data_IF_336663684224
#
_entry.id   IF_336663684224
#
_cell.length_a   1.000
_cell.length_b   1.000
_cell.length_c   1.000
_cell.angle_alpha   90.00
_cell.angle_beta   90.00
_cell.angle_gamma   90.00
#
_symmetry.space_group_name_H-M   'P 1'
#
loop_
_entity.id
_entity.type
_entity.pdbx_description
1 polymer ?
#
# COMPACT_ATOMS: atom_id res chain seq x y z
N UNK A 1 -39.07 -35.19 1.09
CA UNK A 1 -38.07 -34.49 0.02
C UNK A 1 -37.91 -33.19 -0.10
N UNK A 2 -38.52 -32.68 1.46
CA UNK A 2 -38.41 -31.42 1.52
C UNK A 2 -36.77 -30.77 2.71
N UNK A 3 -36.35 -31.82 3.63
CA UNK A 3 -35.38 -31.40 4.36
C UNK A 3 -33.95 -31.15 4.21
N UNK A 4 -33.76 -31.30 2.88
CA UNK A 4 -32.32 -31.18 2.36
C UNK A 4 -32.49 -29.99 1.75
N UNK A 5 -33.46 -29.04 0.75
CA UNK A 5 -33.48 -27.82 0.07
C UNK A 5 -33.36 -26.54 0.96
N UNK A 6 -34.11 -26.28 2.28
CA UNK A 6 -33.60 -25.30 2.89
C UNK A 6 -32.02 -25.19 3.27
N UNK A 7 -31.14 -26.12 3.66
CA UNK A 7 -29.86 -25.47 3.74
C UNK A 7 -28.96 -25.59 2.72
N UNK A 8 -29.51 -26.00 1.36
CA UNK A 8 -29.11 -25.50 0.06
C UNK A 8 -29.73 -24.38 -0.34
N UNK A 9 -30.83 -23.38 -0.26
CA UNK A 9 -31.05 -22.38 -0.08
C UNK A 9 -30.35 -21.22 0.49
N UNK A 10 -30.04 -21.62 1.78
CA UNK A 10 -29.36 -21.00 2.63
C UNK A 10 -27.67 -20.47 2.10
N UNK A 11 -27.32 -21.92 1.36
CA UNK A 11 -25.93 -21.44 1.10
C UNK A 11 -26.07 -20.82 -0.47
N UNK A 12 -26.80 -20.54 -0.85
CA UNK A 12 -27.00 -19.97 -2.46
C UNK A 12 -27.31 -18.58 -2.12
N UNK A 13 -27.95 -18.13 -1.17
CA UNK A 13 -28.29 -16.90 -0.38
C UNK A 13 -26.95 -16.30 0.19
N UNK A 14 -26.04 -17.18 0.63
CA UNK A 14 -25.07 -16.97 1.61
C UNK A 14 -24.11 -16.15 0.64
N UNK A 15 -23.72 -17.62 -0.35
CA UNK A 15 -22.88 -16.97 -1.97
C UNK A 15 -23.39 -15.69 -2.47
N UNK A 16 -24.02 -15.81 -2.80
CA UNK A 16 -24.75 -14.44 -3.36
C UNK A 16 -24.50 -13.12 -2.54
N UNK A 17 -24.76 -13.25 -1.13
CA UNK A 17 -23.86 -11.98 -0.19
C UNK A 17 -22.23 -12.02 -0.25
N UNK A 18 -21.88 -13.09 -0.73
CA UNK A 18 -20.05 -12.60 -0.23
C UNK A 18 -20.03 -12.28 -1.92
N UNK A 19 -20.81 -12.69 -3.07
CA UNK A 19 -19.99 -12.02 -4.47
C UNK A 19 -20.04 -10.75 -4.27
N UNK A 20 -21.59 -10.48 -3.51
CA UNK A 20 -21.84 -8.73 -3.68
C UNK A 20 -20.95 -7.67 -2.73
N UNK A 21 -19.82 -8.37 -2.32
CA UNK A 21 -19.22 -7.64 -0.90
C UNK A 21 -17.84 -6.93 -1.95
N UNK A 22 -17.46 -7.45 -2.88
CA UNK A 22 -16.37 -7.07 -3.91
C UNK A 22 -16.86 -5.76 -4.75
N UNK A 23 -17.67 -5.53 -5.02
CA UNK A 23 -18.29 -3.98 -5.57
C UNK A 23 -17.91 -2.67 -4.76
N UNK A 24 -16.99 -2.82 -3.96
CA UNK A 24 -16.43 -1.72 -3.70
C UNK A 24 -15.35 -0.50 -4.30
N UNK A 25 -16.55 0.42 -5.61
CA UNK A 25 -16.04 1.06 -6.69
C UNK A 25 -14.97 1.43 -5.78
N UNK A 26 -13.66 2.00 -6.72
CA UNK A 26 -12.37 2.56 -6.70
C UNK A 26 -13.41 3.88 -6.88
N UNK A 27 -13.40 4.93 -5.63
CA UNK A 27 -13.35 6.30 -5.72
C UNK A 27 -11.94 6.56 -6.28
N UNK A 28 -11.45 6.40 -7.43
CA UNK A 28 -10.39 7.22 -8.12
C UNK A 28 -11.69 8.78 -8.39
N UNK A 29 -11.62 9.05 -7.18
CA UNK A 29 -11.60 10.69 -7.33
C UNK A 29 -10.25 10.90 -7.84
N UNK A 30 -11.08 11.28 -8.76
CA UNK A 30 -9.93 12.27 -10.44
C UNK A 30 -10.06 13.91 -9.57
N UNK A 31 -9.17 13.93 -8.44
CA UNK A 31 -8.38 15.15 -8.05
C UNK A 31 -8.02 15.43 -9.10
N UNK A 32 -8.61 17.21 -9.85
CA UNK A 32 -7.80 17.63 -10.59
C UNK A 32 -6.83 18.04 -10.09
N UNK A 33 -5.35 17.04 -11.11
CA UNK A 33 -4.19 17.43 -10.96
C UNK A 33 -3.55 18.53 -10.08
N UNK A 34 -3.35 18.65 -8.76
CA UNK A 34 -3.16 19.49 -7.79
C UNK A 34 -2.42 21.05 -8.67
N UNK A 35 -2.64 21.91 -8.88
CA UNK A 35 -1.86 22.40 -9.42
C UNK A 35 -0.80 23.15 -9.06
N UNK A 36 0.52 22.82 -9.65
CA UNK A 36 1.83 22.91 -9.69
C UNK A 36 2.04 23.54 -7.80
N UNK A 37 1.85 22.71 -7.22
CA UNK A 37 2.29 22.97 -5.35
C UNK A 37 3.80 22.87 -5.99
N UNK A 38 4.51 23.71 -6.10
CA UNK A 38 6.15 23.82 -6.50
C UNK A 38 6.83 23.65 -5.10
N UNK A 39 6.26 22.13 -4.53
CA UNK A 39 7.54 21.79 -3.81
C UNK A 39 8.51 22.32 -3.76
N UNK A 40 9.08 23.73 -2.69
CA UNK A 40 10.36 23.83 -2.74
C UNK A 40 11.06 21.90 -2.21
N UNK A 41 12.14 21.72 -3.28
CA UNK A 41 12.92 20.55 -3.08
C UNK A 41 13.15 20.90 -1.79
N UNK A 42 12.78 20.30 -0.63
CA UNK A 42 13.47 20.18 0.89
C UNK A 42 14.66 19.41 0.91
N UNK A 43 15.57 19.51 1.01
CA UNK A 43 16.89 18.74 0.85
C UNK A 43 15.95 17.48 1.84
N UNK A 44 16.40 16.25 1.67
CA UNK A 44 16.53 15.39 2.45
C UNK A 44 16.94 15.21 4.07
N UNK A 45 16.36 15.17 4.51
CA UNK A 45 17.20 14.81 5.73
C UNK A 45 18.29 13.91 6.05
N UNK A 46 19.62 14.01 6.65
CA UNK A 46 20.79 13.47 6.56
C UNK A 46 20.56 12.63 7.79
N UNK A 47 20.69 10.66 7.28
CA UNK A 47 20.67 9.95 8.48
C UNK A 47 21.77 8.95 7.93
N UNK A 48 22.05 8.50 8.99
CA UNK A 48 23.44 7.12 8.84
C UNK A 48 22.53 5.96 9.77
N UNK A 49 22.37 4.71 9.12
CA UNK A 49 21.89 3.88 9.66
C UNK A 49 22.59 2.68 9.61
N UNK A 50 22.33 1.40 10.63
CA UNK A 50 23.27 0.04 10.41
C UNK A 50 22.33 -0.35 9.19
N UNK A 51 23.39 -1.16 8.73
CA UNK A 51 22.98 -2.13 7.14
C UNK A 51 22.88 -3.55 7.77
N UNK A 52 21.87 -4.57 7.18
CA UNK A 52 22.11 -6.19 7.45
C UNK A 52 23.55 -6.39 7.11
N UNK A 53 24.34 -6.29 6.31
CA UNK A 53 25.90 -6.35 5.93
C UNK A 53 27.14 -5.99 7.20
N UNK A 54 26.15 -5.38 8.23
CA UNK A 54 27.82 -4.79 9.23
C UNK A 54 28.42 -3.97 9.00
N UNK A 55 27.55 -2.81 8.57
CA UNK A 55 27.92 -1.50 8.14
C UNK A 55 27.47 -0.52 7.86
N UNK A 56 27.68 0.27 8.14
CA UNK A 56 26.53 2.00 8.33
C UNK A 56 26.34 2.20 6.85
N UNK A 57 25.41 2.56 6.25
CA UNK A 57 24.92 3.63 5.17
C UNK A 57 24.58 4.90 6.07
N UNK A 58 24.93 5.58 4.86
CA UNK A 58 24.52 6.98 5.34
C UNK A 58 24.25 7.57 3.75
N UNK A 59 22.85 8.32 3.90
CA UNK A 59 22.27 9.28 2.56
C UNK A 59 23.27 9.72 1.73
N UNK A 60 24.26 10.52 2.61
CA UNK A 60 25.38 11.51 1.81
C UNK A 60 26.18 10.49 0.71
N UNK A 61 26.54 9.22 1.19
CA UNK A 61 26.95 8.65 0.40
C UNK A 61 26.44 8.57 -1.25
N UNK A 62 24.92 8.58 -1.63
CA UNK A 62 24.25 8.98 -2.68
C UNK A 62 24.82 10.01 -3.49
N UNK A 63 24.86 10.73 -2.66
CA UNK A 63 24.45 12.58 -3.24
C UNK A 63 25.22 12.43 -4.91
N UNK A 64 24.35 13.41 -5.72
CA UNK A 64 25.09 13.35 -6.89
C UNK A 64 25.14 11.70 -7.74
N UNK A 65 25.70 10.84 -7.08
CA UNK A 65 25.66 9.64 -8.01
C UNK A 65 24.40 8.47 -8.34
N UNK A 66 23.15 8.63 -7.55
CA UNK A 66 22.23 8.17 -7.58
C UNK A 66 20.95 8.41 -7.75
N UNK A 67 19.52 8.25 -7.79
CA UNK A 67 18.36 8.56 -7.06
C UNK A 67 18.28 7.06 -5.92
N UNK A 68 17.89 8.06 -4.87
CA UNK A 68 17.55 7.03 -3.42
C UNK A 68 16.13 6.91 -3.16
N UNK A 69 15.43 5.77 -3.38
CA UNK A 69 14.09 5.18 -2.84
C UNK A 69 13.67 5.04 -1.10
N UNK A 70 13.48 5.79 -0.12
CA UNK A 70 13.12 5.26 1.29
C UNK A 70 11.84 4.43 1.26
N UNK A 71 12.37 3.23 1.97
CA UNK A 71 11.13 2.66 2.33
C UNK A 71 10.94 2.20 3.71
N UNK A 72 9.81 2.73 4.45
CA UNK A 72 9.60 2.70 5.83
C UNK A 72 8.82 1.53 6.23
N UNK A 73 8.90 0.44 6.93
CA UNK A 73 8.16 -0.44 7.61
C UNK A 73 7.78 -1.05 8.59
N UNK A 74 7.04 -1.74 9.23
CA UNK A 74 6.79 -1.99 11.01
C UNK A 74 8.19 -2.64 11.43
N UNK A 75 8.39 -3.74 10.65
CA UNK A 75 9.29 -4.92 11.17
C UNK A 75 9.80 -5.50 10.11
N UNK A 76 10.50 -6.60 10.36
CA UNK A 76 10.85 -7.48 9.49
C UNK A 76 10.56 -8.98 10.41
N UNK A 77 9.65 -9.57 9.72
CA UNK A 77 8.87 -10.90 9.73
C UNK A 77 10.19 -12.05 9.52
#
# INVERSE_FOLDING_TARGET
TKRKLLPFTALLFALALTACAGALTSAEDSLPPSAGEVLIAEAAYQFTLPSGLRRDVSLASYAGERNVVLVFYRGFW
#
